data_IF_391895900721
#
_entry.id   IF_391895900721
#
_cell.length_a   1.000
_cell.length_b   1.000
_cell.length_c   1.000
_cell.angle_alpha   90.00
_cell.angle_beta   90.00
_cell.angle_gamma   90.00
#
_symmetry.space_group_name_H-M   'P 1'
#
loop_
_entity.id
_entity.type
_entity.pdbx_description
1 polymer ?
#
# COMPACT_ATOMS: atom_id res chain seq x y z
N UNK A 1 -15.00 -27.08 -30.36
CA UNK A 1 -14.39 -25.84 -29.39
C UNK A 1 -13.87 -26.50 -28.43
N UNK A 2 -13.32 -27.04 -27.65
CA UNK A 2 -13.40 -27.07 -26.20
C UNK A 2 -11.80 -26.79 -25.93
N UNK A 3 -12.21 -24.97 -24.95
CA UNK A 3 -11.33 -24.69 -24.16
C UNK A 3 -11.41 -25.96 -23.06
N UNK A 4 -9.70 -26.50 -22.93
CA UNK A 4 -9.25 -27.30 -21.42
C UNK A 4 -9.30 -26.38 -20.33
N UNK A 5 -10.22 -27.04 -19.84
CA UNK A 5 -9.89 -26.42 -18.01
C UNK A 5 -8.69 -27.28 -17.57
N UNK A 6 -7.70 -26.94 -17.65
CA UNK A 6 -6.73 -26.82 -17.06
C UNK A 6 -6.70 -26.35 -15.49
N UNK A 7 -6.99 -27.46 -14.48
CA UNK A 7 -7.29 -26.60 -13.25
C UNK A 7 -5.81 -25.52 -12.81
N UNK A 8 -6.25 -24.47 -12.51
CA UNK A 8 -5.07 -23.81 -11.59
C UNK A 8 -4.62 -24.13 -10.51
N UNK A 9 -3.32 -24.51 -10.77
CA UNK A 9 -2.70 -24.48 -9.48
C UNK A 9 -2.83 -23.85 -8.44
N UNK A 10 -3.29 -24.19 -7.65
CA UNK A 10 -3.58 -23.86 -5.79
C UNK A 10 -2.41 -22.44 -6.14
N UNK A 11 -1.26 -23.09 -6.22
CA UNK A 11 0.49 -22.28 -6.18
C UNK A 11 0.42 -20.76 -7.14
N UNK A 12 -0.61 -20.79 -8.17
CA UNK A 12 -0.53 -20.00 -9.07
C UNK A 12 -2.05 -18.87 -8.53
N UNK A 13 -2.64 -19.39 -8.07
CA UNK A 13 -3.62 -18.68 -7.37
C UNK A 13 -2.97 -17.74 -6.45
N UNK A 14 -2.03 -18.16 -6.08
CA UNK A 14 -1.57 -17.51 -4.36
C UNK A 14 -0.56 -16.33 -5.29
N UNK A 15 0.46 -16.83 -6.57
CA UNK A 15 1.07 -15.56 -7.09
C UNK A 15 0.34 -14.44 -7.49
N UNK A 16 -1.03 -14.80 -8.38
CA UNK A 16 -1.63 -13.86 -8.53
C UNK A 16 -2.11 -12.89 -7.59
N UNK A 17 -2.61 -13.53 -6.43
CA UNK A 17 -2.98 -12.87 -5.05
C UNK A 17 -2.00 -11.29 -4.67
N UNK A 18 -0.78 -12.26 -4.75
CA UNK A 18 0.63 -11.45 -4.19
C UNK A 18 0.93 -10.50 -5.16
N UNK A 19 0.51 -10.52 -6.41
CA UNK A 19 1.06 -9.31 -7.45
C UNK A 19 0.44 -8.49 -7.20
N UNK A 20 -1.43 -8.34 -7.17
CA UNK A 20 -2.49 -7.64 -6.76
C UNK A 20 -2.34 -7.19 -5.58
N UNK A 21 -1.37 -7.73 -4.41
CA UNK A 21 -1.17 -6.75 -3.23
C UNK A 21 -0.19 -5.72 -3.89
N UNK A 22 0.38 -6.19 -4.21
CA UNK A 22 1.85 -5.17 -4.48
C UNK A 22 1.15 -4.10 -5.50
N UNK A 23 0.39 -4.32 -6.27
CA UNK A 23 0.45 -3.54 -7.58
C UNK A 23 0.06 -2.04 -7.63
N UNK A 24 -0.50 -1.46 -6.66
CA UNK A 24 -0.84 -0.57 -5.88
C UNK A 24 -0.20 0.07 -4.68
N UNK A 25 0.71 -0.64 -4.36
CA UNK A 25 1.47 -0.24 -2.51
C UNK A 25 2.78 0.69 -2.95
N UNK A 26 2.58 2.02 -2.48
CA UNK A 26 3.48 2.84 -3.29
C UNK A 26 4.07 3.35 -1.78
N UNK A 27 3.97 3.30 -0.89
CA UNK A 27 4.55 2.85 0.38
C UNK A 27 4.05 2.11 1.51
N UNK A 28 4.87 1.13 1.72
CA UNK A 28 3.65 0.23 2.87
C UNK A 28 4.82 -1.27 3.07
N UNK A 29 3.78 -2.00 3.63
CA UNK A 29 4.57 -3.48 3.46
C UNK A 29 3.30 -4.52 3.08
N UNK A 30 3.67 -5.78 2.57
CA UNK A 30 3.12 -6.99 2.24
C UNK A 30 3.92 -8.13 3.24
N UNK A 31 2.72 -8.72 3.82
CA UNK A 31 3.59 -10.03 5.39
C UNK A 31 2.82 -10.87 4.59
N UNK A 32 3.93 -11.85 4.04
CA UNK A 32 3.19 -13.54 3.77
C UNK A 32 3.46 -14.50 4.83
N UNK A 33 2.54 -15.14 5.33
CA UNK A 33 2.29 -16.12 6.74
C UNK A 33 2.12 -17.38 6.01
N UNK A 34 3.07 -18.14 6.18
CA UNK A 34 3.07 -19.77 5.50
C UNK A 34 3.18 -20.69 6.92
N UNK A 35 2.54 -21.93 6.58
CA UNK A 35 2.40 -22.81 7.36
C UNK A 35 2.36 -24.06 6.50
N UNK A 36 3.25 -24.89 7.08
CA UNK A 36 3.15 -26.62 6.11
C UNK A 36 3.42 -26.33 4.47
N UNK A 37 4.11 -25.19 4.53
CA UNK A 37 4.72 -24.97 2.78
C UNK A 37 3.45 -24.52 1.97
N UNK A 38 2.36 -23.95 2.99
CA UNK A 38 1.08 -23.28 2.19
C UNK A 38 1.01 -21.79 3.00
N UNK A 39 0.64 -20.83 2.12
CA UNK A 39 0.33 -19.93 2.57
C UNK A 39 -1.35 -19.78 3.25
N UNK A 40 -0.97 -19.23 4.26
CA UNK A 40 -2.20 -19.24 5.10
C UNK A 40 -3.05 -17.66 4.95
N UNK A 41 -2.26 -16.98 5.07
CA UNK A 41 -2.59 -15.30 5.50
C UNK A 41 -1.23 -14.33 4.22
N UNK A 42 -2.15 -13.24 3.70
CA UNK A 42 -1.37 -12.31 3.06
C UNK A 42 -2.20 -11.21 3.91
N UNK A 43 -1.13 -10.40 4.12
CA UNK A 43 -1.64 -8.95 4.79
C UNK A 43 -0.66 -7.96 4.11
N UNK A 44 -1.88 -7.03 3.65
CA UNK A 44 -1.21 -5.61 3.36
C UNK A 44 -1.45 -4.13 4.14
N UNK A 45 -0.15 -3.94 4.18
CA UNK A 45 -0.06 -2.76 5.10
C UNK A 45 0.48 -1.39 4.39
N UNK A 46 -0.62 -0.28 4.26
CA UNK A 46 -0.13 0.95 3.32
C UNK A 46 0.03 2.28 4.62
N UNK A 47 0.86 2.88 4.06
CA UNK A 47 1.49 3.95 4.90
C UNK A 47 1.29 5.65 4.17
N UNK A 48 0.12 6.11 4.16
CA UNK A 48 0.43 7.24 3.55
C UNK A 48 0.62 8.25 4.14
N UNK A 49 2.05 8.97 3.44
CA UNK A 49 2.37 10.45 4.38
C UNK A 49 1.68 11.76 3.70
N UNK A 50 0.73 11.65 4.67
CA UNK A 50 0.41 13.20 4.50
C UNK A 50 1.13 14.29 4.60
N UNK A 51 1.44 15.45 3.63
CA UNK A 51 2.22 16.84 3.73
C UNK A 51 2.05 17.28 4.80
N UNK A 52 2.59 17.77 5.43
CA UNK A 52 2.18 18.80 6.84
C UNK A 52 2.18 20.21 6.01
N UNK A 53 0.97 20.51 5.85
CA UNK A 53 0.08 21.72 5.56
C UNK A 53 1.44 22.32 6.20
N UNK A 54 2.40 23.43 5.25
CA UNK A 54 2.86 24.97 5.54
C UNK A 54 1.82 25.61 5.91
N UNK A 55 1.22 25.39 7.35
CA UNK A 55 0.52 26.93 7.58
C UNK A 55 1.12 27.94 7.88
N UNK A 56 1.54 28.79 6.69
CA UNK A 56 1.82 30.20 6.79
C UNK A 56 1.15 31.07 7.20
N UNK A 57 1.24 30.55 9.07
CA UNK A 57 0.96 31.33 10.01
C UNK A 57 2.38 32.09 10.57
N UNK A 58 2.80 33.04 9.88
CA UNK A 58 4.00 34.17 10.09
C UNK A 58 3.43 35.54 9.43
N UNK A 59 1.57 35.90 9.63
CA UNK A 59 1.41 36.92 9.97
C UNK A 59 1.92 37.38 11.15
N UNK A 60 2.94 37.61 11.39
CA UNK A 60 3.31 38.72 11.84
C UNK A 60 3.13 40.44 11.44
N UNK A 61 2.21 40.93 12.48
CA UNK A 61 1.43 42.72 11.63
C UNK A 61 2.63 43.43 11.83
N UNK A 62 2.63 44.27 10.99
CA UNK A 62 4.35 45.17 11.05
C UNK A 62 4.16 45.79 12.40
N UNK A 63 5.22 45.99 12.97
CA UNK A 63 5.89 46.74 14.36
C UNK A 63 5.33 48.23 13.55
N UNK A 64 4.79 48.81 14.21
CA UNK A 64 3.83 50.13 14.13
C UNK A 64 5.28 51.07 14.67
N UNK A 65 6.14 51.96 13.92
CA UNK A 65 7.41 52.61 14.25
C UNK A 65 6.50 53.97 15.07
N UNK A 66 6.48 54.16 15.89
CA UNK A 66 5.82 55.48 16.11
C UNK A 66 6.71 56.80 15.99
N UNK A 67 6.62 57.78 15.34
CA UNK A 67 6.99 59.50 15.23
C UNK A 67 6.25 60.09 15.10
#
# INVERSE_FOLDING_TARGET
>A
MTTKFEPQRPEDLWIDRILNALQDLEFGSVQIIVHDSKIMQIERTEKLRYPLERTTFDERPPRRKNK
#
